data_IF_441668495782
#
_entry.id   IF_441668495782
#
_cell.length_a   1.000
_cell.length_b   1.000
_cell.length_c   1.000
_cell.angle_alpha   90.00
_cell.angle_beta   90.00
_cell.angle_gamma   90.00
#
_symmetry.space_group_name_H-M   'P 1'
#
loop_
_entity.id
_entity.type
_entity.pdbx_description
1 polymer ?
#
# COMPACT_ATOMS: atom_id res chain seq x y z
N UNK A 1 29.94 -2.02 17.46
CA UNK A 1 28.86 -2.97 17.51
C UNK A 1 28.46 -2.51 15.80
N UNK A 2 28.33 -3.80 15.25
CA UNK A 2 28.83 -4.03 13.86
C UNK A 2 27.00 -4.73 13.71
N UNK A 3 26.87 -3.97 12.99
CA UNK A 3 25.23 -4.43 12.29
C UNK A 3 25.81 -4.72 10.93
N UNK A 4 24.74 -6.24 11.11
CA UNK A 4 24.78 -7.48 9.69
C UNK A 4 23.25 -6.78 8.99
N UNK A 5 23.24 -6.86 7.85
CA UNK A 5 22.22 -6.78 6.82
C UNK A 5 21.78 -8.02 7.08
N UNK A 6 20.38 -7.80 6.74
CA UNK A 6 19.80 -9.63 6.85
C UNK A 6 18.98 -9.16 5.51
N UNK A 7 19.64 -9.70 4.45
CA UNK A 7 18.33 -9.36 2.88
C UNK A 7 17.67 -10.83 3.18
N UNK A 8 16.36 -10.29 2.90
CA UNK A 8 15.64 -11.59 2.45
C UNK A 8 15.74 -12.36 1.23
N UNK A 9 15.90 -13.57 1.00
CA UNK A 9 16.07 -13.94 -0.35
C UNK A 9 15.21 -13.52 -1.46
N UNK A 10 15.53 -12.87 -2.62
CA UNK A 10 15.22 -12.15 -3.38
C UNK A 10 14.35 -13.34 -4.57
N UNK A 11 13.91 -14.42 -3.82
CA UNK A 11 12.70 -14.90 -4.73
C UNK A 11 11.29 -14.98 -4.47
N UNK A 12 10.97 -14.17 -5.12
CA UNK A 12 9.37 -14.03 -5.32
C UNK A 12 8.80 -15.33 -5.63
N UNK A 13 7.70 -15.61 -4.93
CA UNK A 13 7.18 -16.51 -4.73
C UNK A 13 6.32 -16.93 -6.53
N UNK A 14 6.36 -17.99 -7.22
CA UNK A 14 5.76 -17.89 -8.73
C UNK A 14 4.38 -17.66 -8.48
N UNK A 15 3.34 -17.97 -7.60
CA UNK A 15 2.43 -17.89 -7.36
C UNK A 15 1.87 -16.12 -7.13
N UNK A 16 2.86 -15.44 -6.04
CA UNK A 16 2.47 -14.14 -6.52
C UNK A 16 2.45 -13.52 -7.89
N UNK A 17 3.74 -13.75 -8.30
CA UNK A 17 4.00 -13.21 -9.81
C UNK A 17 2.86 -13.55 -11.13
N UNK A 18 1.82 -14.74 -10.32
CA UNK A 18 0.90 -15.34 -11.27
C UNK A 18 -0.61 -14.57 -10.51
N UNK A 19 -0.20 -14.06 -9.59
CA UNK A 19 -1.89 -13.46 -8.51
C UNK A 19 -2.92 -12.64 -10.06
N UNK A 20 -4.14 -12.87 -9.84
CA UNK A 20 -5.07 -12.43 -10.17
C UNK A 20 -5.55 -10.84 -9.52
N UNK A 21 -6.11 -10.40 -9.72
CA UNK A 21 -6.76 -8.99 -9.12
C UNK A 21 -7.73 -8.93 -10.01
N UNK A 22 -9.06 -8.65 -8.95
CA UNK A 22 -10.77 -9.11 -9.50
C UNK A 22 -10.89 -7.29 -9.85
N UNK A 23 -11.10 -6.91 -10.87
CA UNK A 23 -12.09 -5.74 -11.27
C UNK A 23 -12.89 -5.41 -11.19
N UNK A 24 -13.82 -4.23 -11.26
CA UNK A 24 -15.31 -4.14 -11.62
C UNK A 24 -14.94 -3.14 -13.70
N UNK A 25 -15.72 -4.07 -13.93
CA UNK A 25 -15.41 -3.94 -15.64
C UNK A 25 -17.12 -3.42 -16.14
N UNK A 26 -16.87 -3.04 -17.45
CA UNK A 26 -17.85 -1.96 -17.92
C UNK A 26 -17.55 -2.71 -19.12
N UNK A 27 -18.94 -3.40 -19.71
CA UNK A 27 -19.47 -4.21 -20.67
C UNK A 27 -20.33 -2.68 -21.74
N UNK A 28 -19.91 -2.29 -22.76
CA UNK A 28 -20.28 -1.75 -23.73
C UNK A 28 -20.45 -1.22 -24.84
N UNK A 29 -21.61 -1.21 -26.31
CA UNK A 29 -21.94 -1.02 -27.13
C UNK A 29 -20.45 -0.36 -27.68
N UNK A 30 -19.71 -0.79 -28.70
CA UNK A 30 -18.29 -0.57 -29.00
C UNK A 30 -18.61 1.44 -30.07
N UNK A 31 -19.40 1.31 -30.43
CA UNK A 31 -19.73 2.61 -30.76
C UNK A 31 -19.54 4.03 -29.54
N UNK A 32 -19.83 3.28 -28.09
CA UNK A 32 -19.05 4.54 -27.19
C UNK A 32 -17.96 4.59 -26.52
N UNK A 33 -16.65 3.69 -27.39
CA UNK A 33 -15.62 3.29 -26.97
C UNK A 33 -14.90 4.70 -26.68
N UNK A 34 -14.77 5.63 -27.48
CA UNK A 34 -14.23 7.15 -26.80
C UNK A 34 -14.72 7.82 -25.86
N UNK A 35 -16.27 7.65 -25.21
CA UNK A 35 -16.31 8.53 -24.70
C UNK A 35 -16.35 7.85 -23.65
N UNK A 36 -16.62 6.63 -23.51
CA UNK A 36 -16.02 5.75 -21.99
C UNK A 36 -14.77 6.10 -21.77
N UNK A 37 -14.02 6.21 -22.84
CA UNK A 37 -12.31 6.48 -22.31
C UNK A 37 -12.17 7.70 -21.62
N UNK A 38 -12.51 8.40 -22.57
CA UNK A 38 -12.64 9.91 -21.81
C UNK A 38 -13.37 10.13 -20.34
N UNK A 39 -14.73 9.94 -20.53
CA UNK A 39 -15.07 9.84 -19.08
C UNK A 39 -14.46 8.81 -17.94
N UNK A 40 -13.79 7.74 -18.07
CA UNK A 40 -13.15 6.92 -17.24
C UNK A 40 -11.79 7.13 -16.78
N UNK A 41 -11.00 8.56 -18.14
CA UNK A 41 -10.33 9.59 -17.82
C UNK A 41 -10.24 10.93 -16.64
N UNK A 42 -11.76 11.46 -16.91
CA UNK A 42 -12.00 12.03 -16.37
C UNK A 42 -12.41 11.77 -14.54
N UNK A 43 -12.95 11.19 -14.36
CA UNK A 43 -14.20 10.72 -13.11
C UNK A 43 -13.11 9.84 -12.35
N UNK A 44 -12.44 8.60 -13.03
CA UNK A 44 -11.51 7.79 -12.11
C UNK A 44 -10.16 7.84 -12.18
N UNK A 45 -9.30 7.01 -11.78
CA UNK A 45 -8.12 7.09 -11.88
C UNK A 45 -7.37 6.19 -12.71
N UNK A 46 -6.31 6.54 -13.32
CA UNK A 46 -5.75 5.71 -14.35
C UNK A 46 -5.10 4.91 -14.08
N UNK A 47 -5.05 3.39 -14.76
CA UNK A 47 -4.51 2.26 -14.01
C UNK A 47 -3.21 2.61 -13.80
N UNK A 48 -2.36 3.50 -14.31
CA UNK A 48 -0.87 3.88 -13.44
C UNK A 48 -0.88 3.90 -12.60
N UNK A 49 -1.54 5.18 -12.28
CA UNK A 49 -1.70 5.75 -10.65
C UNK A 49 -2.50 4.68 -9.71
N UNK A 50 -2.94 3.79 -10.58
CA UNK A 50 -3.53 2.54 -9.54
C UNK A 50 -2.63 1.04 -9.16
N UNK A 51 -1.32 1.28 -9.64
CA UNK A 51 -0.26 0.75 -9.39
C UNK A 51 -0.06 -0.69 -10.70
N UNK A 52 -1.05 -0.54 -12.00
CA UNK A 52 -1.44 -1.44 -12.74
C UNK A 52 -1.38 -1.04 -14.81
N UNK A 53 -0.04 -0.10 -14.29
CA UNK A 53 0.67 0.31 -15.57
C UNK A 53 0.60 -1.28 -16.69
N UNK A 54 1.19 -2.46 -16.55
CA UNK A 54 0.91 -3.30 -17.59
C UNK A 54 -0.26 -3.48 -17.81
N UNK A 55 -1.53 -3.54 -17.67
CA UNK A 55 -2.82 -3.32 -17.94
C UNK A 55 -3.26 -2.69 -19.14
N UNK A 56 -3.91 -2.86 -20.51
CA UNK A 56 -4.76 -1.96 -21.54
C UNK A 56 -6.21 -1.56 -20.87
N UNK A 57 -6.53 -1.04 -20.60
CA UNK A 57 -8.16 -0.37 -20.05
C UNK A 57 -8.99 -1.14 -20.55
N UNK A 58 -8.78 -1.29 -21.63
CA UNK A 58 -10.02 -1.73 -23.13
C UNK A 58 -9.75 -2.92 -23.68
N UNK A 59 -10.70 -4.04 -23.71
CA UNK A 59 -10.39 -5.28 -24.65
C UNK A 59 -11.84 -5.44 -25.38
N UNK A 60 -11.81 -5.99 -26.53
CA UNK A 60 -13.07 -6.53 -26.81
C UNK A 60 -13.65 -7.34 -26.59
N UNK A 61 -14.66 -7.50 -26.57
CA UNK A 61 -15.91 -8.94 -25.80
C UNK A 61 -15.23 -9.75 -26.43
N UNK A 62 -15.53 -11.07 -25.65
CA UNK A 62 -14.57 -11.92 -26.34
C UNK A 62 -16.19 -12.88 -27.52
N UNK A 63 -17.04 -13.18 -26.87
CA UNK A 63 -18.19 -13.86 -27.88
C UNK A 63 -19.44 -12.29 -28.47
N UNK A 64 -18.89 -10.81 -28.28
CA UNK A 64 -19.58 -10.06 -28.91
C UNK A 64 -19.07 -8.71 -29.67
N UNK A 65 -18.91 -9.29 -30.78
CA UNK A 65 -17.92 -8.43 -31.66
C UNK A 65 -17.90 -7.03 -31.76
N UNK A 66 -19.11 -6.32 -31.78
CA UNK A 66 -19.40 -5.02 -31.24
C UNK A 66 -19.85 -4.15 -29.99
N UNK A 67 -19.13 -5.19 -29.08
CA UNK A 67 -19.19 -4.96 -27.38
C UNK A 67 -17.23 -4.92 -27.20
N UNK A 68 -17.19 -3.95 -26.15
CA UNK A 68 -16.00 -3.80 -25.63
C UNK A 68 -16.37 -4.12 -23.76
N UNK A 69 -15.42 -3.81 -23.36
CA UNK A 69 -14.57 -4.41 -21.80
C UNK A 69 -14.10 -3.29 -21.47
N UNK A 70 -14.07 -2.62 -20.56
CA UNK A 70 -13.28 -1.65 -19.88
C UNK A 70 -13.11 -1.97 -18.69
N UNK A 71 -11.95 -1.63 -17.94
CA UNK A 71 -11.68 -1.96 -16.39
C UNK A 71 -11.83 -0.42 -15.66
N UNK A 72 -12.89 -0.60 -15.16
CA UNK A 72 -13.07 0.88 -13.88
C UNK A 72 -11.89 1.10 -12.91
N UNK A 73 -12.15 0.06 -12.13
CA UNK A 73 -11.81 -0.19 -10.55
C UNK A 73 -11.08 -1.35 -10.28
N UNK A 74 -10.64 -1.41 -9.11
CA UNK A 74 -10.11 -2.68 -8.85
C UNK A 74 -11.06 -3.00 -7.25
N UNK A 75 -11.44 -4.08 -7.32
CA UNK A 75 -12.27 -4.73 -5.99
C UNK A 75 -11.25 -5.13 -5.00
N UNK A 76 -11.27 -4.63 -3.69
CA UNK A 76 -10.97 -5.20 -2.72
C UNK A 76 -11.41 -6.36 -1.98
N UNK A 77 -10.64 -7.34 -2.05
CA UNK A 77 -10.75 -8.63 -1.60
C UNK A 77 -11.92 -9.09 -0.14
N UNK A 78 -12.13 -7.76 0.31
CA UNK A 78 -12.77 -8.30 1.31
C UNK A 78 -14.16 -7.64 0.82
N UNK A 79 -14.52 -7.10 -0.16
CA UNK A 79 -16.27 -6.28 -0.49
C UNK A 79 -15.86 -6.88 -1.95
N UNK A 80 -16.52 -8.20 -2.19
CA UNK A 80 -16.79 -8.27 -3.54
C UNK A 80 -18.28 -8.13 -4.09
N UNK A 81 -19.31 -7.48 -3.05
CA UNK A 81 -20.51 -7.21 -3.43
C UNK A 81 -20.53 -5.59 -4.14
N UNK A 82 -20.39 -6.01 -5.57
CA UNK A 82 -20.69 -4.84 -6.87
C UNK A 82 -21.78 -4.45 -6.28
N UNK A 83 -23.18 -4.79 -5.78
CA UNK A 83 -24.30 -4.04 -4.97
C UNK A 83 -24.11 -3.05 -4.06
N UNK A 84 -22.94 -2.57 -3.43
CA UNK A 84 -22.91 -1.35 -2.74
C UNK A 84 -22.08 -0.45 -3.71
N UNK A 85 -22.48 -0.50 -5.37
CA UNK A 85 -21.57 0.47 -6.30
C UNK A 85 -21.97 1.55 -5.74
N UNK A 86 -21.08 2.99 -6.11
CA UNK A 86 -21.12 4.13 -5.98
C UNK A 86 -21.90 4.70 -6.95
N UNK A 87 -22.99 5.18 -6.68
CA UNK A 87 -23.70 6.37 -7.62
C UNK A 87 -23.44 6.36 -9.14
N UNK A 88 -21.55 6.73 -9.08
CA UNK A 88 -20.85 7.01 -10.54
C UNK A 88 -20.97 5.92 -10.99
N UNK A 89 -20.64 4.36 -10.59
CA UNK A 89 -20.90 3.20 -11.19
C UNK A 89 -22.18 3.13 -12.15
N UNK A 90 -23.16 3.45 -11.30
CA UNK A 90 -24.16 2.79 -11.56
C UNK A 90 -25.17 4.05 -12.87
N UNK A 91 -24.34 5.27 -13.02
CA UNK A 91 -24.88 5.92 -13.90
C UNK A 91 -24.01 5.86 -15.35
N UNK A 92 -22.96 4.76 -15.52
CA UNK A 92 -22.30 4.09 -16.27
C UNK A 92 -23.30 3.77 -17.19
N UNK A 93 -24.02 2.94 -16.56
CA UNK A 93 -25.10 1.73 -17.29
C UNK A 93 -25.85 2.25 -18.01
N UNK A 94 -26.34 3.37 -16.88
CA UNK A 94 -27.46 4.25 -18.44
C UNK A 94 -26.78 5.50 -19.06
N UNK A 95 -25.92 6.13 -18.41
CA UNK A 95 -24.98 6.79 -19.45
C UNK A 95 -24.89 6.39 -21.12
N UNK A 96 -24.04 4.76 -21.11
CA UNK A 96 -23.60 4.41 -22.24
C UNK A 96 -24.40 2.63 -22.58
N UNK A 97 -25.72 2.59 -21.96
CA UNK A 97 -26.16 1.56 -22.47
C UNK A 97 -25.56 0.28 -21.93
N UNK A 98 -24.56 -0.03 -21.38
CA UNK A 98 -23.71 -0.10 -20.49
C UNK A 98 -24.34 -1.17 -19.69
N UNK A 99 -23.24 -2.62 -18.85
CA UNK A 99 -23.56 -3.32 -18.08
C UNK A 99 -22.44 -3.68 -16.97
N UNK A 100 -22.17 -3.39 -15.73
CA UNK A 100 -21.93 -3.85 -15.05
C UNK A 100 -21.39 -4.96 -14.51
N UNK A 101 -20.07 -5.46 -14.82
CA UNK A 101 -19.47 -6.50 -14.39
C UNK A 101 -17.71 -7.10 -13.94
N UNK A 102 -17.62 -8.19 -13.97
CA UNK A 102 -16.15 -7.93 -12.98
C UNK A 102 -15.24 -8.90 -14.14
N UNK A 103 -13.66 -8.48 -14.33
CA UNK A 103 -12.86 -9.03 -14.81
C UNK A 103 -12.09 -9.09 -13.70
N UNK A 104 -11.24 -10.65 -14.03
CA UNK A 104 -9.71 -10.73 -13.06
C UNK A 104 -8.94 -10.49 -14.42
N UNK A 105 -7.83 -9.81 -13.91
CA UNK A 105 -6.38 -9.33 -14.78
C UNK A 105 -5.68 -9.78 -13.64
N UNK A 106 -4.15 -9.78 -13.95
CA UNK A 106 -2.90 -10.09 -13.51
C UNK A 106 -2.67 -9.09 -12.69
N UNK A 107 -2.54 -8.84 -11.27
CA UNK A 107 -2.06 -8.38 -10.39
C UNK A 107 -0.73 -7.56 -10.80
N UNK A 108 0.12 -8.29 -11.08
CA UNK A 108 1.73 -7.67 -11.01
C UNK A 108 2.22 -7.53 -12.85
N UNK A 109 2.98 -6.62 -13.16
CA UNK A 109 3.27 -6.35 -14.91
C UNK A 109 4.14 -7.92 -14.74
N UNK A 110 4.03 -8.80 -16.40
CA UNK A 110 4.50 -9.95 -16.41
C UNK A 110 6.21 -9.67 -16.43
N UNK A 111 7.40 -10.75 -15.78
CA UNK A 111 8.38 -10.29 -16.08
C UNK A 111 9.27 -11.26 -16.96
N UNK A 112 8.46 -11.95 -16.96
CA UNK A 112 9.02 -12.73 -18.61
C UNK A 112 8.08 -12.62 -19.87
N UNK A 113 8.91 -12.86 -21.05
CA UNK A 113 7.57 -13.01 -22.45
C UNK A 113 6.85 -14.06 -22.17
N UNK A 114 7.91 -15.26 -21.54
CA UNK A 114 6.55 -16.78 -21.08
C UNK A 114 4.94 -16.62 -20.14
N UNK A 115 5.42 -15.66 -19.87
CA UNK A 115 4.33 -15.09 -18.65
C UNK A 115 3.58 -13.96 -18.99
N UNK A 116 4.08 -12.69 -20.04
CA UNK A 116 2.97 -12.19 -20.91
C UNK A 116 2.14 -13.17 -22.01
N UNK A 117 3.24 -13.81 -22.65
CA UNK A 117 2.34 -14.69 -23.99
C UNK A 117 1.23 -15.34 -23.48
N UNK A 118 1.20 -16.04 -21.82
CA UNK A 118 0.76 -16.76 -21.50
C UNK A 118 -0.97 -15.86 -20.80
N UNK A 119 -0.56 -14.65 -20.13
CA UNK A 119 -2.00 -13.95 -19.49
C UNK A 119 -2.56 -12.64 -20.74
N UNK A 120 -1.67 -12.63 -21.55
CA UNK A 120 -2.36 -11.70 -22.59
C UNK A 120 -3.01 -11.73 -23.27
N UNK A 121 -3.45 -13.48 -23.44
CA UNK A 121 -4.84 -14.19 -24.14
C UNK A 121 -6.50 -13.75 -22.99
N UNK A 122 -5.87 -13.99 -21.59
CA UNK A 122 -6.85 -13.49 -20.95
C UNK A 122 -7.49 -11.72 -20.78
N UNK A 123 -6.43 -10.96 -20.30
CA UNK A 123 -6.49 -9.76 -20.94
C UNK A 123 -5.51 -9.17 -21.32
N UNK A 124 -5.30 -7.93 -22.64
CA UNK A 124 -4.37 -7.24 -23.02
C UNK A 124 -3.76 -6.56 -22.13
N UNK A 125 -2.52 -7.15 -22.43
CA UNK A 125 -1.32 -6.33 -20.98
C UNK A 125 -0.08 -5.60 -22.02
N UNK A 126 0.26 -4.64 -21.49
CA UNK A 126 1.56 -3.99 -21.85
C UNK A 126 2.67 -4.78 -21.48
N UNK A 127 3.89 -5.26 -22.63
CA UNK A 127 5.11 -5.95 -22.16
C UNK A 127 6.12 -4.76 -22.11
N UNK A 128 6.54 -4.20 -21.21
CA UNK A 128 8.32 -3.63 -21.26
C UNK A 128 9.28 -4.21 -20.98
N UNK A 129 9.87 -4.56 -22.03
CA UNK A 129 11.23 -5.48 -21.84
C UNK A 129 11.86 -5.31 -20.80
N UNK A 130 12.17 -4.03 -20.20
CA UNK A 130 12.98 -3.47 -19.12
C UNK A 130 11.56 -3.83 -17.79
N UNK A 131 11.31 -4.25 -17.74
CA UNK A 131 10.50 -4.84 -16.38
C UNK A 131 11.00 -5.50 -15.69
N UNK A 132 11.67 -6.28 -15.69
CA UNK A 132 13.12 -6.55 -14.65
C UNK A 132 13.48 -5.36 -14.03
N UNK A 133 14.73 -4.58 -14.75
CA UNK A 133 15.15 -3.08 -14.47
C UNK A 133 14.33 -2.69 -13.41
N UNK A 134 13.14 -2.37 -14.06
CA UNK A 134 12.00 -1.08 -13.26
C UNK A 134 11.29 -1.92 -12.20
N UNK A 135 11.62 -3.40 -11.75
CA UNK A 135 11.46 -3.70 -10.68
C UNK A 135 12.45 -3.97 -9.25
N UNK A 136 14.19 -3.36 -10.18
CA UNK A 136 15.55 -3.30 -9.24
C UNK A 136 14.81 -2.27 -8.46
N UNK A 137 14.45 -2.26 -7.34
CA UNK A 137 14.51 -1.00 -6.68
C UNK A 137 15.80 -0.03 -6.82
N UNK A 138 15.84 1.22 -6.73
CA UNK A 138 16.98 1.76 -6.94
C UNK A 138 18.37 1.80 -5.96
N UNK A 139 19.24 1.66 -6.04
CA UNK A 139 19.99 1.20 -4.90
C UNK A 139 20.12 2.33 -3.57
N UNK A 140 20.40 1.62 -2.72
CA UNK A 140 20.16 2.60 -1.78
C UNK A 140 21.59 4.03 -1.74
N UNK A 141 21.29 4.56 -2.00
CA UNK A 141 22.66 5.38 -1.73
C UNK A 141 23.21 5.86 -0.63
N UNK A 142 24.36 6.19 -0.36
CA UNK A 142 25.34 6.14 1.02
C UNK A 142 24.77 6.97 2.03
N UNK A 143 23.98 8.63 1.38
CA UNK A 143 23.57 8.99 2.36
C UNK A 143 21.93 8.51 3.47
N UNK A 144 21.45 8.01 2.17
CA UNK A 144 20.16 7.11 2.79
C UNK A 144 20.72 6.01 3.31
N UNK A 145 21.94 5.32 3.37
CA UNK A 145 22.38 4.46 4.20
C UNK A 145 22.98 5.29 5.55
N UNK A 146 23.61 6.13 5.80
CA UNK A 146 24.00 7.03 6.40
C UNK A 146 22.57 7.32 7.68
N UNK A 147 21.64 7.75 7.27
CA UNK A 147 19.92 8.25 7.92
C UNK A 147 19.47 7.02 8.53
N UNK A 148 19.76 5.61 7.64
CA UNK A 148 19.25 4.55 8.07
C UNK A 148 19.92 3.86 9.45
N UNK A 149 21.64 4.25 9.35
CA UNK A 149 22.23 3.45 10.04
C UNK A 149 22.18 4.38 11.59
N UNK A 150 22.11 5.65 11.07
CA UNK A 150 21.68 6.79 12.38
C UNK A 150 20.70 6.17 13.13
N UNK A 151 19.49 6.03 12.52
CA UNK A 151 18.06 5.26 13.11
C UNK A 151 18.13 4.80 13.64
N UNK A 152 18.86 3.33 12.88
CA UNK A 152 19.06 2.07 13.68
C UNK A 152 20.10 2.05 14.78
N UNK A 153 21.10 3.35 14.65
CA UNK A 153 21.91 2.94 16.07
C UNK A 153 20.76 3.38 17.13
N UNK A 154 20.22 4.47 16.85
CA UNK A 154 19.15 5.37 18.29
C UNK A 154 17.87 3.91 18.52
N UNK A 155 17.57 2.97 17.66
CA UNK A 155 16.90 2.05 17.91
C UNK A 155 17.21 0.83 18.96
N UNK A 156 18.40 0.41 18.70
CA UNK A 156 19.10 -0.05 19.03
C UNK A 156 20.11 -0.01 21.04
N UNK A 157 20.03 2.01 20.71
CA UNK A 157 20.48 2.26 22.28
C UNK A 157 18.89 2.15 23.09
N UNK A 158 17.93 2.59 22.07
CA UNK A 158 16.76 2.73 22.92
C UNK A 158 16.54 1.19 23.89
N UNK A 159 16.57 0.42 22.71
CA UNK A 159 16.35 -1.03 22.93
C UNK A 159 17.67 -1.81 24.04
N UNK A 160 18.17 -0.98 24.11
CA UNK A 160 19.77 -1.38 25.39
C UNK A 160 18.64 -0.86 26.87
N UNK A 161 18.46 0.32 26.75
CA UNK A 161 17.97 0.96 27.79
C UNK A 161 16.76 0.31 28.05
N UNK A 162 15.62 0.25 27.56
CA UNK A 162 14.48 -1.02 27.66
C UNK A 162 14.64 -2.15 28.16
N UNK A 163 15.77 -3.18 27.23
CA UNK A 163 15.96 -4.18 28.20
C UNK A 163 16.29 -3.97 29.83
N UNK A 164 17.12 -3.69 30.25
CA UNK A 164 17.99 -2.74 31.51
C UNK A 164 16.89 -2.10 32.24
N UNK A 165 15.91 -1.54 32.02
CA UNK A 165 14.70 -1.31 33.17
C UNK A 165 13.36 -2.41 32.92
N UNK A 166 13.01 -3.04 31.72
CA UNK A 166 12.26 -3.81 31.90
C UNK A 166 12.83 -5.58 32.61
N UNK A 167 14.27 -5.90 32.75
CA UNK A 167 14.52 -6.65 33.46
C UNK A 167 14.06 -8.14 33.37
N UNK A 168 13.35 -7.87 31.78
CA UNK A 168 12.65 -9.62 31.33
C UNK A 168 13.47 -9.84 29.88
N UNK A 169 12.86 -11.40 29.85
CA UNK A 169 13.13 -11.76 28.46
C UNK A 169 12.47 -12.08 27.25
N UNK A 170 12.45 -10.55 26.49
CA UNK A 170 11.51 -10.76 25.54
C UNK A 170 12.20 -11.49 24.15
N UNK A 171 12.09 -12.26 23.76
CA UNK A 171 12.81 -13.15 22.51
C UNK A 171 12.53 -12.28 21.26
N UNK A 172 11.53 -11.58 20.90
CA UNK A 172 11.51 -10.40 19.96
C UNK A 172 12.52 -9.01 20.33
N UNK A 173 11.84 -8.03 19.18
CA UNK A 173 12.79 -7.34 18.96
C UNK A 173 12.28 -5.74 20.49
N UNK A 174 13.59 -5.77 21.45
CA UNK A 174 13.17 -4.37 22.31
C UNK A 174 12.59 -3.08 21.95
N UNK A 175 12.94 -2.83 20.71
CA UNK A 175 12.72 -1.19 20.25
C UNK A 175 12.59 -1.51 18.87
N UNK A 176 11.54 -0.21 18.54
CA UNK A 176 11.21 0.82 17.32
C UNK A 176 11.36 2.19 17.42
N UNK A 177 11.72 2.17 16.04
CA UNK A 177 12.09 3.80 16.08
C UNK A 177 11.31 4.05 14.67
N UNK A 178 9.81 4.87 15.07
CA UNK A 178 9.69 5.64 13.71
C UNK A 178 9.91 7.03 12.75
N UNK A 179 10.09 7.07 11.98
CA UNK A 179 11.04 8.67 11.26
C UNK A 179 9.42 8.74 9.97
N UNK A 180 9.40 9.93 10.24
CA UNK A 180 8.85 10.67 9.48
C UNK A 180 10.27 10.87 8.20
N UNK A 181 9.98 10.41 6.54
CA UNK A 181 11.06 10.07 5.60
C UNK A 181 10.86 11.71 5.19
N UNK A 182 10.15 12.48 5.18
CA UNK A 182 10.50 13.58 4.43
C UNK A 182 11.16 14.91 5.16
N UNK A 183 11.31 14.80 6.74
CA UNK A 183 12.02 15.59 7.42
C UNK A 183 13.24 14.67 7.86
N UNK A 184 13.49 13.41 7.89
CA UNK A 184 14.29 12.84 8.67
C UNK A 184 14.34 12.77 10.23
N UNK A 185 13.17 12.93 10.75
CA UNK A 185 12.95 13.00 12.43
C UNK A 185 12.00 11.71 12.72
N UNK A 186 12.52 11.62 14.06
CA UNK A 186 11.91 11.16 14.80
C UNK A 186 10.63 11.45 15.08
N UNK A 187 9.38 10.29 14.64
CA UNK A 187 8.25 10.72 15.33
C UNK A 187 7.52 9.99 16.61
N UNK A 188 8.14 8.85 16.47
CA UNK A 188 7.98 7.95 17.78
C UNK A 188 8.89 7.09 18.22
N UNK A 189 8.72 6.12 19.60
CA UNK A 189 9.72 4.94 19.77
C UNK A 189 8.79 4.40 20.49
N UNK A 190 9.51 2.79 21.08
CA UNK A 190 8.51 2.41 21.91
C UNK A 190 8.77 2.64 23.41
N UNK A 191 9.12 3.60 23.86
CA UNK A 191 9.48 4.18 25.33
C UNK A 191 8.20 4.36 25.41
N UNK A 192 8.08 3.78 26.67
CA UNK A 192 7.28 4.18 27.83
C UNK A 192 7.38 4.76 28.82
N UNK A 193 5.78 6.11 28.76
CA UNK A 193 6.43 6.79 30.36
C UNK A 193 5.26 6.03 31.03
N UNK A 194 5.66 6.25 32.65
CA UNK A 194 4.82 5.57 33.69
C UNK A 194 3.51 5.67 33.59
N UNK A 195 2.93 7.24 33.07
CA UNK A 195 1.53 7.60 33.09
C UNK A 195 0.57 6.08 31.68
N UNK A 196 1.92 5.66 30.71
CA UNK A 196 1.54 4.90 29.55
C UNK A 196 1.67 3.76 29.63
N UNK A 197 2.39 3.24 30.41
CA UNK A 197 3.03 2.06 31.34
C UNK A 197 1.66 1.03 31.64
N UNK A 198 0.25 1.34 32.31
CA UNK A 198 -0.23 1.07 32.76
C UNK A 198 -1.64 0.98 31.48
N UNK A 199 -2.13 1.73 30.14
CA UNK A 199 -2.08 1.25 29.21
C UNK A 199 -1.97 -0.08 28.29
N UNK A 200 0.41 -0.34 28.58
CA UNK A 200 0.22 -1.98 27.73
C UNK A 200 0.78 -2.77 28.90
N UNK A 201 -0.02 -2.93 29.66
CA UNK A 201 0.40 -3.79 30.81
C UNK A 201 0.66 -5.41 30.41
N UNK A 202 -0.21 -5.72 29.35
CA UNK A 202 0.03 -6.95 28.46
C UNK A 202 1.01 -6.94 27.87
N UNK A 203 2.27 -7.20 27.77
CA UNK A 203 3.37 -7.02 27.17
C UNK A 203 3.50 -7.96 26.07
N UNK A 204 2.69 -9.37 26.05
CA UNK A 204 2.48 -10.37 25.35
C UNK A 204 2.53 -9.77 23.67
N UNK A 205 1.48 -8.77 24.08
CA UNK A 205 0.47 -8.45 23.02
C UNK A 205 0.74 -7.00 22.26
N UNK A 206 1.19 -6.49 23.06
CA UNK A 206 2.13 -4.57 22.90
C UNK A 206 3.83 -4.89 22.48
N UNK A 207 3.86 -5.75 21.32
CA UNK A 207 5.47 -5.84 20.42
C UNK A 207 5.78 -4.12 20.63
N UNK A 208 6.95 -3.46 20.85
CA UNK A 208 7.98 -2.60 20.63
C UNK A 208 7.29 -1.43 19.27
N UNK A 209 6.66 -2.61 18.16
CA UNK A 209 5.95 -1.88 16.93
C UNK A 209 5.02 -1.09 17.02
N UNK A 210 3.72 -2.23 17.98
CA UNK A 210 2.49 -1.93 18.34
C UNK A 210 2.40 -0.61 19.18
N UNK A 211 3.74 -0.46 20.40
CA UNK A 211 3.57 0.75 20.84
C UNK A 211 3.81 2.02 19.90
N UNK A 212 4.72 1.60 18.89
CA UNK A 212 5.26 2.99 18.77
C UNK A 212 4.17 3.65 17.66
N UNK A 213 3.42 2.54 16.86
CA UNK A 213 2.04 2.49 16.06
C UNK A 213 0.83 3.72 17.16
N UNK A 214 1.11 3.26 17.70
CA UNK A 214 0.24 3.84 19.15
C UNK A 214 0.45 5.59 19.40
N UNK A 215 1.70 5.19 19.72
CA UNK A 215 2.34 6.92 19.60
C UNK A 215 2.34 7.94 18.60
N UNK A 216 2.86 7.05 17.67
CA UNK A 216 2.05 8.03 16.13
C UNK A 216 1.24 8.06 16.18
N UNK A 217 -0.19 7.45 16.31
CA UNK A 217 -1.39 7.71 16.55
C UNK A 217 -1.85 8.72 17.14
N UNK A 218 -1.52 9.02 18.71
CA UNK A 218 -1.68 10.00 19.50
C UNK A 218 -1.05 11.58 19.17
N UNK A 219 0.41 11.12 19.00
CA UNK A 219 0.66 12.18 18.25
C UNK A 219 0.21 12.74 17.19
N UNK A 220 -0.43 12.24 16.21
CA UNK A 220 -1.49 12.84 14.99
C UNK A 220 -2.86 13.46 15.51
N UNK A 221 -3.50 12.41 16.71
CA UNK A 221 -4.80 13.00 17.36
C UNK A 221 -4.74 14.03 18.01
N UNK A 222 -3.32 14.16 18.78
CA UNK A 222 -2.95 15.40 19.64
C UNK A 222 -2.84 17.01 18.22
N UNK A 223 -2.22 16.73 17.42
CA UNK A 223 -2.75 17.71 16.42
C UNK A 223 -3.90 18.16 16.04
N UNK A 224 -4.53 17.34 15.55
CA UNK A 224 -5.82 17.54 15.26
C UNK A 224 -6.60 18.15 16.12
N UNK A 225 -6.32 18.00 17.80
CA UNK A 225 -6.89 18.47 18.25
C UNK A 225 -6.31 19.82 18.72
N UNK A 226 -5.35 20.36 18.50
CA UNK A 226 -5.06 21.49 18.61
C UNK A 226 -5.05 22.40 17.60
N UNK A 227 -5.07 21.86 16.07
CA UNK A 227 -5.34 22.25 15.27
C UNK A 227 -6.68 23.03 15.21
N UNK A 228 -7.80 22.27 15.79
CA UNK A 228 -9.08 22.44 16.20
C UNK A 228 -9.52 23.47 17.20
N UNK A 229 -8.50 23.50 17.85
CA UNK A 229 -8.66 24.99 19.02
C UNK A 229 -7.90 26.17 18.10
N UNK A 230 -7.59 26.62 17.15
CA UNK A 230 -7.02 27.38 17.01
C UNK A 230 -7.28 27.77 15.92
N UNK A 231 -8.25 27.02 14.87
CA UNK A 231 -8.95 27.28 13.50
C UNK A 231 -10.37 27.69 13.63
N UNK A 232 -11.34 26.93 14.81
CA UNK A 232 -12.68 27.18 14.77
C UNK A 232 -13.47 27.20 13.93
N UNK A 233 -13.09 26.63 12.56
CA UNK A 233 -14.06 26.09 11.74
C UNK A 233 -13.69 24.52 11.07
N UNK A 234 -15.04 23.90 10.79
CA UNK A 234 -15.77 22.73 10.36
C UNK A 234 -14.60 22.24 9.46
N UNK A 235 -14.52 20.82 10.03
CA UNK A 235 -14.25 19.29 9.22
C UNK A 235 -14.22 19.51 8.09
N UNK A 236 -13.03 19.91 7.50
CA UNK A 236 -13.13 19.06 5.67
C UNK A 236 -12.40 17.88 6.53
N UNK A 237 -12.79 16.66 5.91
CA UNK A 237 -12.51 15.25 6.29
C UNK A 237 -11.01 15.30 5.41
N UNK A 238 -9.87 15.50 5.28
CA UNK A 238 -8.50 15.29 4.68
C UNK A 238 -8.52 13.75 5.42
N UNK A 239 -8.26 13.05 4.98
CA UNK A 239 -8.39 11.35 4.99
C UNK A 239 -6.49 11.26 4.98
N UNK A 240 -6.45 11.27 6.51
CA UNK A 240 -4.90 11.38 7.24
C UNK A 240 -4.83 9.72 7.47
N UNK A 241 -3.85 9.05 6.33
CA UNK A 241 -3.67 7.68 6.41
C UNK A 241 -2.62 7.58 7.52
N UNK A 242 -2.85 7.16 8.93
CA UNK A 242 -1.57 6.42 9.89
C UNK A 242 -0.86 5.92 9.23
N UNK A 243 0.66 6.30 9.52
CA UNK A 243 1.55 6.02 9.19
C UNK A 243 1.96 5.84 7.38
N UNK A 244 1.27 6.53 6.88
CA UNK A 244 1.11 7.06 5.36
C UNK A 244 2.46 7.54 4.63
N UNK A 245 3.53 6.60 4.14
CA UNK A 245 4.69 7.24 4.01
C UNK A 245 5.75 6.77 4.87
N UNK A 246 5.65 6.37 6.12
CA UNK A 246 6.51 6.34 7.16
C UNK A 246 7.32 5.11 7.82
N UNK A 247 8.47 5.43 7.68
CA UNK A 247 10.00 4.44 7.97
C UNK A 247 9.73 3.77 9.45
N UNK A 248 9.49 2.68 9.15
CA UNK A 248 9.86 1.68 10.33
C UNK A 248 11.14 1.42 10.60
N UNK A 249 12.25 1.25 11.40
CA UNK A 249 13.25 0.85 11.71
C UNK A 249 13.04 -0.17 13.13
N UNK A 250 13.13 -1.72 13.29
CA UNK A 250 13.21 -2.22 14.46
C UNK A 250 14.51 -2.92 14.48
N UNK A 251 14.89 -3.32 16.02
CA UNK A 251 16.23 -4.07 16.39
C UNK A 251 15.99 -5.50 15.61
N UNK A 252 15.20 -5.82 15.65
CA UNK A 252 14.98 -7.23 14.94
C UNK A 252 13.85 -7.42 14.13
N UNK A 253 13.69 -8.16 13.19
CA UNK A 253 12.28 -8.54 12.67
C UNK A 253 11.13 -8.71 13.35
N UNK A 254 9.71 -8.15 13.09
CA UNK A 254 8.76 -7.99 13.41
C UNK A 254 8.21 -9.54 13.73
N UNK A 255 7.75 -9.80 14.74
CA UNK A 255 6.76 -11.01 15.13
C UNK A 255 5.75 -11.10 13.53
N UNK A 256 5.37 -11.78 13.08
CA UNK A 256 4.39 -11.82 12.36
C UNK A 256 3.30 -13.16 12.72
#
# INVERSE_FOLDING_TARGET
MELLEVVAPDTVDPEVLEAQQLFVALEFPARFGSKVMKHLSTNFQPLTALGFAHLKRLKKHPEMPKMLVALVCPLNSHDPDISTSSHDLQQLETIFEAKLTTAETLKLAPRTRELFEKHTKHWPLIFHASVEEAAVLPAIEEEEKMKMEKHLRTAVQVGKKLKEERQKTLNCSWSCVVVDPDVDEQVATSELSEDTQTKYKFETLYHPVMIAVDAVAERDRRREAQEDKETGRKKQKAMRYVCHGIGAQSSSACCV
#
